data_IF_221019671023
#
_entry.id   IF_221019671023
#
_cell.length_a   1.000
_cell.length_b   1.000
_cell.length_c   1.000
_cell.angle_alpha   90.00
_cell.angle_beta   90.00
_cell.angle_gamma   90.00
#
_symmetry.space_group_name_H-M   'P 1'
#
loop_
_entity.id
_entity.type
_entity.pdbx_description
1 polymer ?
#
# COMPACT_ATOMS: atom_id res chain seq x y z
N UNK A 1 -9.84 -15.33 -22.75
CA UNK A 1 -8.59 -15.42 -22.35
C UNK A 1 -8.17 -16.38 -21.84
N UNK A 2 -7.09 -17.49 -21.75
CA UNK A 2 -7.07 -18.66 -21.11
C UNK A 2 -8.15 -19.12 -20.53
N UNK A 3 -8.98 -19.68 -21.15
CA UNK A 3 -9.91 -20.28 -20.02
C UNK A 3 -10.82 -19.40 -19.16
N UNK A 4 -10.56 -17.81 -18.77
CA UNK A 4 -10.95 -16.94 -18.36
C UNK A 4 -11.92 -16.54 -19.15
N UNK A 5 -12.99 -15.88 -18.44
CA UNK A 5 -14.23 -15.35 -19.39
C UNK A 5 -14.25 -13.38 -18.68
N UNK A 6 -14.00 -12.86 -19.43
CA UNK A 6 -14.40 -11.54 -18.87
C UNK A 6 -15.21 -10.60 -19.65
N UNK A 7 -16.61 -10.14 -19.27
CA UNK A 7 -16.80 -8.93 -19.60
C UNK A 7 -16.68 -6.98 -19.75
N UNK A 8 -16.57 -7.03 -20.70
CA UNK A 8 -16.13 -6.04 -21.12
C UNK A 8 -17.66 -4.91 -21.00
N UNK A 9 -17.17 -3.61 -20.84
CA UNK A 9 -18.07 -2.79 -21.22
C UNK A 9 -17.42 -1.29 -21.54
N UNK A 10 -18.08 -0.27 -21.82
CA UNK A 10 -17.14 1.29 -22.07
C UNK A 10 -16.61 1.60 -20.90
N UNK A 11 -14.74 1.99 -20.75
CA UNK A 11 -14.39 2.34 -20.16
C UNK A 11 -13.35 0.94 -19.52
N UNK A 12 -13.05 -0.45 -19.96
CA UNK A 12 -13.13 -1.32 -19.23
C UNK A 12 -11.50 -1.44 -20.57
N UNK A 13 -10.14 -2.13 -20.04
CA UNK A 13 -9.56 -2.34 -21.26
C UNK A 13 -8.96 -3.71 -20.73
N UNK A 14 -8.89 -4.40 -21.81
CA UNK A 14 -8.35 -5.77 -21.41
C UNK A 14 -6.88 -5.73 -22.27
N UNK A 15 -5.87 -6.92 -21.45
CA UNK A 15 -4.66 -6.41 -21.42
C UNK A 15 -4.77 -8.01 -21.45
N UNK A 16 -3.77 -8.49 -22.61
CA UNK A 16 -2.73 -9.47 -22.60
C UNK A 16 -1.31 -9.59 -22.98
N UNK A 17 -0.56 -10.45 -22.96
CA UNK A 17 0.98 -10.61 -23.03
C UNK A 17 1.09 -11.31 -24.67
N UNK A 18 2.13 -11.38 -25.27
CA UNK A 18 2.49 -11.97 -26.25
C UNK A 18 2.31 -13.70 -25.79
N UNK A 19 1.75 -14.21 -27.36
CA UNK A 19 1.38 -15.66 -26.69
C UNK A 19 -0.06 -16.20 -26.51
N UNK A 20 -0.49 -14.90 -25.77
CA UNK A 20 -1.95 -15.60 -25.11
C UNK A 20 -2.98 -15.90 -25.99
N UNK A 21 -3.64 -17.07 -26.43
CA UNK A 21 -4.82 -17.28 -26.57
C UNK A 21 -6.11 -16.50 -25.99
N UNK A 22 -7.20 -15.83 -26.56
CA UNK A 22 -7.74 -15.28 -26.81
C UNK A 22 -9.12 -15.58 -27.90
N UNK A 23 -10.61 -15.24 -27.39
CA UNK A 23 -11.68 -15.45 -28.18
C UNK A 23 -12.31 -13.93 -27.45
N UNK A 24 -12.47 -13.18 -29.00
CA UNK A 24 -13.87 -11.89 -28.27
C UNK A 24 -15.15 -12.33 -28.96
N UNK A 25 -16.00 -11.98 -28.24
CA UNK A 25 -17.73 -12.30 -28.67
C UNK A 25 -18.35 -11.38 -28.02
N UNK A 26 -19.16 -10.68 -28.78
CA UNK A 26 -20.25 -9.78 -28.57
C UNK A 26 -21.64 -10.43 -28.02
N UNK A 27 -21.80 -9.56 -27.49
CA UNK A 27 -23.09 -10.10 -26.39
C UNK A 27 -24.44 -9.95 -26.79
N UNK A 28 -24.18 -8.26 -27.15
CA UNK A 28 -25.52 -7.12 -27.59
C UNK A 28 -25.04 -5.92 -27.94
N UNK A 29 -25.79 -5.31 -28.85
CA UNK A 29 -25.24 -3.74 -29.72
C UNK A 29 -24.21 -3.85 -29.81
N UNK A 30 -23.82 -2.32 -31.12
CA UNK A 30 -23.13 -1.83 -31.93
C UNK A 30 -22.12 -1.35 -30.98
N UNK A 31 -20.80 -1.92 -30.90
CA UNK A 31 -19.62 -1.73 -30.13
C UNK A 31 -18.72 -1.51 -31.14
N UNK A 32 -17.80 -0.55 -30.84
CA UNK A 32 -16.31 -0.20 -31.40
C UNK A 32 -15.31 -0.46 -30.86
N UNK A 33 -14.25 -1.63 -30.86
CA UNK A 33 -13.18 -1.80 -29.85
C UNK A 33 -11.88 -0.92 -30.72
N UNK A 34 -10.98 -1.18 -30.09
CA UNK A 34 -9.96 -0.50 -30.69
C UNK A 34 -8.53 -1.28 -30.26
N UNK A 35 -7.71 -1.72 -31.06
CA UNK A 35 -6.62 -2.30 -30.93
C UNK A 35 -5.59 -2.06 -31.13
N UNK A 36 -4.42 -2.22 -30.53
CA UNK A 36 -2.97 -1.77 -30.34
C UNK A 36 -2.16 -2.97 -29.33
N UNK A 37 -1.47 -3.75 -30.86
CA UNK A 37 -0.53 -4.56 -30.93
C UNK A 37 0.61 -3.29 -31.07
N UNK A 38 1.68 -3.77 -30.58
CA UNK A 38 3.46 -3.86 -30.81
C UNK A 38 4.45 -4.65 -30.50
N UNK A 39 5.28 -4.57 -30.88
CA UNK A 39 6.61 -5.42 -30.44
C UNK A 39 7.64 -4.39 -30.36
N UNK A 40 8.48 -5.07 -29.35
CA UNK A 40 9.68 -4.22 -29.13
C UNK A 40 9.84 -3.66 -27.75
N UNK A 41 8.92 -4.11 -27.13
CA UNK A 41 8.10 -3.23 -25.39
C UNK A 41 9.29 -3.79 -24.29
N UNK A 42 9.97 -3.14 -24.06
CA UNK A 42 10.90 -2.99 -22.81
C UNK A 42 10.63 -1.87 -21.76
N UNK A 43 10.15 -2.50 -20.44
CA UNK A 43 9.89 -2.17 -19.24
C UNK A 43 10.89 -2.50 -18.16
N UNK A 44 10.98 -1.72 -17.47
CA UNK A 44 12.21 -2.35 -15.80
C UNK A 44 11.74 -3.09 -15.37
N UNK A 45 12.28 -4.51 -15.14
CA UNK A 45 12.01 -4.95 -13.95
C UNK A 45 10.60 -6.17 -14.88
N UNK A 46 10.55 -5.97 -16.18
CA UNK A 46 9.26 -7.29 -16.86
C UNK A 46 10.45 -7.79 -18.18
N UNK A 47 9.88 -8.69 -18.59
CA UNK A 47 10.41 -9.45 -19.70
C UNK A 47 10.21 -8.94 -21.10
N UNK A 48 10.62 -8.77 -21.99
CA UNK A 48 10.71 -8.13 -23.38
C UNK A 48 9.01 -8.46 -23.74
N UNK A 49 8.76 -7.68 -24.55
CA UNK A 49 6.95 -8.04 -25.07
C UNK A 49 6.33 -8.04 -24.24
N UNK A 50 5.94 -7.98 -22.70
CA UNK A 50 5.50 -8.04 -21.40
C UNK A 50 4.87 -6.64 -20.82
N UNK A 51 3.95 -6.68 -20.73
CA UNK A 51 3.20 -5.29 -20.00
C UNK A 51 3.01 -5.95 -18.24
N UNK A 52 2.86 -6.96 -18.14
CA UNK A 52 2.98 -7.59 -16.85
C UNK A 52 3.90 -8.50 -16.83
N UNK A 53 4.13 -8.84 -15.14
CA UNK A 53 5.17 -9.49 -14.78
C UNK A 53 4.77 -11.06 -14.93
N UNK A 54 3.26 -11.07 -14.96
CA UNK A 54 2.47 -12.79 -14.59
C UNK A 54 2.56 -12.84 -16.24
N UNK A 55 1.89 -14.12 -16.29
CA UNK A 55 1.24 -14.29 -17.54
C UNK A 55 -0.13 -14.34 -17.74
N UNK A 56 -1.06 -13.95 -16.95
CA UNK A 56 -2.21 -14.00 -16.39
C UNK A 56 -2.40 -12.25 -17.72
N UNK A 57 -3.87 -13.02 -18.25
CA UNK A 57 -4.25 -11.82 -19.05
C UNK A 57 -4.84 -10.93 -17.67
N UNK A 58 -5.12 -9.84 -17.71
CA UNK A 58 -6.01 -8.24 -17.03
C UNK A 58 -6.98 -8.16 -17.57
N UNK A 59 -8.41 -7.58 -16.91
CA UNK A 59 -9.04 -6.42 -17.18
C UNK A 59 -8.97 -5.43 -16.22
N UNK A 60 -9.03 -4.14 -17.01
CA UNK A 60 -8.62 -2.98 -16.02
C UNK A 60 -10.33 -2.22 -16.19
N UNK A 61 -10.75 -1.69 -15.29
CA UNK A 61 -11.56 -0.49 -15.12
C UNK A 61 -11.10 0.58 -15.04
N UNK A 62 -11.00 1.71 -16.15
CA UNK A 62 -10.00 2.52 -16.28
C UNK A 62 -10.71 3.26 -15.67
N UNK A 63 -11.87 3.69 -15.01
CA UNK A 63 -12.39 5.22 -14.39
C UNK A 63 -12.15 6.41 -14.52
N UNK A 64 -11.56 7.31 -13.69
CA UNK A 64 -11.32 8.58 -14.16
C UNK A 64 -10.03 8.81 -15.46
N UNK A 65 -9.44 7.26 -15.45
CA UNK A 65 -8.37 7.24 -16.48
C UNK A 65 -8.99 7.35 -18.05
N UNK A 66 -10.32 6.75 -17.72
CA UNK A 66 -10.91 6.32 -19.20
C UNK A 66 -10.87 7.33 -20.67
N UNK A 67 -10.99 8.68 -20.15
CA UNK A 67 -11.03 9.62 -21.19
C UNK A 67 -9.38 10.53 -21.52
N UNK A 68 -8.77 10.46 -20.77
CA UNK A 68 -7.30 10.78 -21.01
C UNK A 68 -6.57 9.39 -21.66
N UNK A 69 -6.78 7.75 -21.33
CA UNK A 69 -6.31 7.00 -22.52
C UNK A 69 -6.61 6.50 -23.59
N UNK A 70 -8.47 6.82 -23.81
CA UNK A 70 -9.30 7.11 -24.75
C UNK A 70 -8.55 8.01 -25.64
N UNK A 71 -8.86 9.24 -25.50
CA UNK A 71 -7.53 10.29 -26.48
C UNK A 71 -6.00 9.62 -26.70
N UNK A 72 -5.63 9.33 -26.37
CA UNK A 72 -3.65 8.74 -26.61
C UNK A 72 -3.97 7.82 -27.32
N UNK A 73 -5.64 6.79 -27.29
CA UNK A 73 -5.56 5.80 -28.49
C UNK A 73 -6.17 6.46 -29.54
N UNK A 74 -7.02 7.42 -29.81
CA UNK A 74 -7.75 8.10 -31.21
C UNK A 74 -6.68 8.82 -31.44
N UNK A 75 -5.79 9.42 -30.98
CA UNK A 75 -4.81 10.17 -31.67
C UNK A 75 -4.09 9.74 -32.07
N UNK A 76 -3.74 8.27 -31.75
CA UNK A 76 -2.46 7.32 -32.30
C UNK A 76 -3.10 6.93 -33.44
N UNK A 77 -4.58 6.49 -33.53
CA UNK A 77 -5.13 6.01 -34.94
C UNK A 77 -5.01 7.01 -36.23
N UNK A 78 -5.44 8.31 -35.25
CA UNK A 78 -5.25 9.37 -36.46
C UNK A 78 -4.16 9.56 -36.86
N UNK A 79 -2.62 9.72 -35.80
CA UNK A 79 -1.83 9.94 -36.60
C UNK A 79 -0.82 8.59 -37.23
N UNK A 80 -1.66 7.46 -37.33
CA UNK A 80 -1.65 6.08 -38.24
C UNK A 80 -2.09 6.12 -39.73
N UNK A 81 -2.83 6.85 -39.68
CA UNK A 81 -3.84 7.08 -40.55
C UNK A 81 -3.32 8.12 -41.35
N UNK A 82 -2.94 9.02 -41.18
CA UNK A 82 -1.92 10.33 -41.66
C UNK A 82 -0.89 10.47 -42.51
N UNK A 83 -0.84 10.59 -43.87
CA UNK A 83 -0.04 10.63 -44.89
C UNK A 83 1.02 11.13 -44.55
N UNK A 84 1.40 12.43 -43.76
CA UNK A 84 2.33 13.07 -42.97
C UNK A 84 3.59 12.57 -42.23
N UNK A 85 4.68 12.81 -43.21
CA UNK A 85 6.21 12.56 -42.54
C UNK A 85 6.66 12.37 -41.60
N UNK A 86 5.66 12.83 -40.69
CA UNK A 86 6.03 13.35 -39.06
C UNK A 86 5.07 12.47 -38.19
N UNK A 87 4.04 11.83 -38.85
CA UNK A 87 3.14 11.20 -38.23
C UNK A 87 3.23 9.94 -37.63
N UNK A 88 4.59 9.06 -38.07
CA UNK A 88 5.26 7.89 -37.40
C UNK A 88 5.86 8.37 -36.16
N UNK A 89 6.37 9.84 -36.30
CA UNK A 89 7.30 10.07 -34.69
C UNK A 89 5.90 10.45 -33.75
N UNK A 90 5.20 10.92 -34.46
CA UNK A 90 3.83 11.49 -33.15
C UNK A 90 3.36 9.88 -32.69
N UNK A 91 2.81 9.33 -33.67
CA UNK A 91 2.34 8.13 -33.40
C UNK A 91 3.22 7.27 -32.01
N UNK A 92 4.84 7.18 -32.26
CA UNK A 92 5.59 6.44 -31.53
C UNK A 92 5.67 6.79 -30.02
N UNK A 93 5.43 8.12 -30.28
CA UNK A 93 5.42 9.25 -28.94
C UNK A 93 4.08 8.92 -27.90
N UNK A 94 3.02 9.25 -28.80
CA UNK A 94 1.72 8.42 -28.25
C UNK A 94 1.70 7.05 -27.49
N UNK A 95 1.87 6.06 -28.04
CA UNK A 95 2.48 4.94 -28.30
C UNK A 95 3.53 4.46 -26.95
N UNK A 96 4.43 5.07 -26.49
CA UNK A 96 5.33 5.04 -25.12
C UNK A 96 4.49 5.97 -24.38
N UNK A 97 3.64 7.56 -24.43
CA UNK A 97 2.89 7.79 -23.37
C UNK A 97 1.45 6.89 -22.94
N UNK A 98 1.02 6.04 -23.86
CA UNK A 98 0.21 5.14 -23.66
C UNK A 98 0.30 4.02 -23.12
N UNK A 99 1.82 3.26 -23.04
CA UNK A 99 2.33 2.57 -22.36
C UNK A 99 2.98 2.46 -20.96
N UNK A 100 2.91 3.84 -20.95
CA UNK A 100 3.98 4.38 -19.29
C UNK A 100 2.42 4.59 -18.58
N UNK A 101 1.51 4.86 -19.12
CA UNK A 101 0.20 5.17 -18.41
C UNK A 101 -0.35 4.01 -18.00
N UNK A 102 -0.36 2.73 -18.95
CA UNK A 102 -1.61 1.74 -18.23
C UNK A 102 -0.01 0.84 -17.90
N UNK A 103 1.20 0.69 -17.85
CA UNK A 103 2.22 0.68 -17.30
C UNK A 103 1.70 1.09 -15.08
N UNK A 104 1.63 2.11 -15.85
CA UNK A 104 1.49 2.67 -13.93
C UNK A 104 -0.07 2.79 -13.39
N UNK A 105 -0.99 2.02 -13.99
CA UNK A 105 -2.18 1.55 -13.64
C UNK A 105 -1.90 -0.17 -13.34
N UNK A 106 -0.89 -0.71 -14.28
CA UNK A 106 -0.91 -2.55 -13.80
C UNK A 106 0.14 -2.50 -12.58
N UNK A 107 1.29 -1.40 -12.41
CA UNK A 107 2.06 -1.47 -11.23
C UNK A 107 1.96 -0.80 -10.43
N UNK A 108 1.13 0.16 -10.44
CA UNK A 108 1.11 1.71 -9.39
C UNK A 108 -0.05 1.89 -9.47
N UNK A 109 -0.69 1.37 -9.59
CA UNK A 109 -2.09 1.34 -9.19
C UNK A 109 -2.42 1.82 -7.78
N UNK A 110 -3.08 2.24 -6.95
CA UNK A 110 -3.22 2.79 -5.44
C UNK A 110 -3.53 1.41 -4.57
N UNK A 111 -3.70 0.51 -5.21
CA UNK A 111 -4.25 -0.72 -4.63
C UNK A 111 -2.76 -1.96 -4.37
N UNK A 112 -1.94 -1.90 -5.23
CA UNK A 112 -0.95 -2.62 -5.57
C UNK A 112 0.18 -2.11 -4.89
N UNK A 113 0.48 -0.47 -4.86
CA UNK A 113 1.32 -0.18 -3.71
C UNK A 113 1.26 -0.69 -2.39
N UNK A 114 -0.21 -1.09 -1.73
CA UNK A 114 -0.41 -1.43 -0.73
C UNK A 114 -0.19 -2.95 -0.39
N UNK A 115 -0.12 -3.65 -1.64
CA UNK A 115 0.39 -5.20 -1.47
C UNK A 115 1.64 -4.87 -1.79
N UNK A 116 2.23 -4.55 -1.84
CA UNK A 116 3.64 -4.55 -2.32
C UNK A 116 4.91 -4.48 -1.57
N UNK A 117 4.52 -3.32 -0.81
CA UNK A 117 5.44 -3.39 0.40
C UNK A 117 5.23 -4.93 1.05
N UNK A 118 6.53 -5.31 1.16
CA UNK A 118 6.75 -6.98 2.48
C UNK A 118 6.03 -6.27 3.13
N UNK A 119 4.91 -7.06 3.73
CA UNK A 119 4.49 -7.14 4.95
C UNK A 119 5.07 -6.47 6.47
N UNK A 120 6.32 -7.01 6.20
CA UNK A 120 7.45 -6.60 7.19
C UNK A 120 7.51 -5.54 7.05
N UNK A 121 7.85 -4.79 6.08
CA UNK A 121 8.59 -3.02 6.18
C UNK A 121 7.07 -2.27 6.48
N UNK A 122 6.13 -3.13 6.15
CA UNK A 122 5.02 -1.97 6.52
C UNK A 122 4.91 -2.11 8.23
N UNK A 123 5.14 -2.99 8.77
CA UNK A 123 5.17 -3.59 10.03
C UNK A 123 6.11 -2.62 10.82
N UNK A 124 7.47 -3.22 10.12
CA UNK A 124 8.53 -2.28 10.18
C UNK A 124 8.28 -0.40 10.29
N UNK A 125 7.89 0.33 9.72
CA UNK A 125 7.93 1.21 9.66
C UNK A 125 7.01 1.83 10.51
N UNK A 126 5.75 1.30 11.19
CA UNK A 126 4.34 1.80 11.69
C UNK A 126 5.46 1.18 13.10
N UNK A 127 5.87 0.21 13.19
CA UNK A 127 7.07 0.11 14.55
C UNK A 127 7.80 0.95 15.04
N UNK A 128 8.99 1.33 14.04
CA UNK A 128 9.26 2.79 14.06
C UNK A 128 9.01 3.86 14.04
N UNK A 129 7.66 4.47 14.03
CA UNK A 129 6.94 5.74 13.86
C UNK A 129 6.37 5.44 15.79
N UNK A 130 5.97 3.88 15.74
CA UNK A 130 5.39 4.26 17.26
C UNK A 130 6.66 4.12 18.26
N UNK A 131 7.50 3.80 18.12
CA UNK A 131 8.70 3.71 18.82
C UNK A 131 9.26 5.11 19.11
N UNK A 132 9.69 5.71 17.61
CA UNK A 132 9.84 7.49 18.00
C UNK A 132 9.00 8.05 18.25
N UNK A 133 7.95 8.12 18.38
CA UNK A 133 6.32 8.79 18.55
C UNK A 133 5.91 8.73 20.14
N UNK A 134 6.29 7.26 20.54
CA UNK A 134 5.26 6.77 21.62
C UNK A 134 4.92 8.06 22.75
N UNK A 135 5.78 8.93 23.02
CA UNK A 135 5.41 10.20 24.24
C UNK A 135 3.67 10.95 23.73
N UNK A 136 3.63 10.85 22.33
CA UNK A 136 2.48 11.66 21.35
C UNK A 136 1.27 10.66 20.91
N UNK A 137 -0.20 11.66 20.66
CA UNK A 137 -0.71 10.66 20.26
C UNK A 137 -0.38 10.08 19.33
N UNK A 138 -0.36 8.53 19.28
CA UNK A 138 -0.55 7.91 18.07
C UNK A 138 -1.99 7.03 17.39
N UNK A 139 -2.35 7.24 16.75
CA UNK A 139 -3.68 7.01 16.65
C UNK A 139 -3.47 5.46 15.26
N UNK A 140 -4.82 5.08 15.04
CA UNK A 140 -4.70 4.30 14.31
C UNK A 140 -4.66 4.53 12.79
N UNK A 141 -5.58 5.83 12.59
CA UNK A 141 -5.68 6.81 11.54
C UNK A 141 -4.16 7.23 11.03
N UNK A 142 -3.51 8.04 11.60
CA UNK A 142 -1.83 7.96 11.74
C UNK A 142 -1.27 7.06 11.30
N UNK A 143 -0.92 5.78 11.50
CA UNK A 143 -0.44 4.35 11.66
C UNK A 143 -0.85 4.27 9.81
N UNK A 144 -2.15 4.28 9.70
CA UNK A 144 -2.72 3.58 7.99
C UNK A 144 -2.71 4.78 7.41
N UNK A 145 -2.76 6.20 7.21
CA UNK A 145 -1.90 7.36 6.64
C UNK A 145 -0.21 7.36 6.55
N UNK A 146 0.37 6.62 7.81
CA UNK A 146 1.55 6.93 7.32
C UNK A 146 2.09 5.53 6.21
N UNK A 147 1.48 4.47 6.56
CA UNK A 147 1.64 2.97 5.92
C UNK A 147 0.89 3.00 4.54
N UNK A 148 0.12 3.94 4.30
CA UNK A 148 -0.75 4.45 2.87
C UNK A 148 -1.64 2.89 3.14
N UNK A 149 -2.28 2.48 3.84
CA UNK A 149 -2.90 1.45 4.38
C UNK A 149 -4.30 1.99 5.02
N UNK A 150 -5.54 1.01 4.72
CA UNK A 150 -6.79 1.64 5.56
C UNK A 150 -6.37 0.78 7.03
N UNK A 151 -6.91 1.71 8.38
CA UNK A 151 -7.11 0.69 9.03
C UNK A 151 -7.32 -0.95 9.84
N UNK A 152 -7.84 -1.20 9.13
CA UNK A 152 -8.27 -2.59 8.86
C UNK A 152 -7.21 -3.66 8.57
N UNK A 153 -6.76 -3.41 7.52
CA UNK A 153 -5.34 -4.10 6.87
C UNK A 153 -4.40 -4.00 8.02
N UNK A 154 -4.15 -2.75 8.04
CA UNK A 154 -3.09 -2.66 9.01
C UNK A 154 -2.79 -3.44 10.48
N UNK A 155 -4.23 -3.76 10.87
CA UNK A 155 -4.65 -4.56 11.83
C UNK A 155 -3.96 -5.74 11.93
N UNK A 156 -4.73 -6.73 10.62
CA UNK A 156 -4.67 -7.88 10.52
C UNK A 156 -3.05 -7.78 10.20
N UNK A 157 -2.24 -7.00 9.25
CA UNK A 157 -0.97 -7.14 8.22
C UNK A 157 0.35 -7.27 10.27
N UNK A 158 -0.59 -6.24 11.19
CA UNK A 158 0.20 -6.04 12.16
C UNK A 158 0.39 -7.17 13.30
N UNK A 159 -0.49 -7.67 13.06
CA UNK A 159 -1.13 -9.07 14.21
C UNK A 159 -0.31 -10.57 13.68
N UNK A 160 -0.73 -10.49 12.52
CA UNK A 160 -0.32 -11.88 11.40
C UNK A 160 1.65 -11.76 11.72
N UNK A 161 1.87 -10.90 12.35
CA UNK A 161 3.79 -10.70 12.05
C UNK A 161 4.22 -10.60 13.65
N UNK A 162 3.49 -9.24 14.36
CA UNK A 162 3.96 -9.46 15.45
C UNK A 162 3.41 -9.80 16.88
N UNK A 163 2.04 -10.58 16.73
CA UNK A 163 1.24 -11.48 17.50
C UNK A 163 0.45 -10.32 18.04
N UNK A 164 0.14 -9.59 17.85
CA UNK A 164 -0.53 -8.50 18.75
C UNK A 164 -1.12 -6.87 18.02
N UNK A 165 -2.47 -6.54 18.13
CA UNK A 165 -2.76 -5.27 17.22
C UNK A 165 -1.76 -4.03 17.59
N UNK A 166 -1.54 -2.72 16.34
CA UNK A 166 -0.88 -2.04 16.91
C UNK A 166 -0.95 -1.21 18.13
N UNK A 167 -1.91 -0.71 18.29
CA UNK A 167 -2.42 0.15 19.59
C UNK A 167 -1.78 -1.17 20.90
N UNK A 168 -1.85 -2.64 21.01
CA UNK A 168 -1.25 -3.49 21.88
C UNK A 168 0.23 -3.55 21.94
N UNK A 169 1.20 -3.06 20.89
CA UNK A 169 2.07 -2.95 20.48
C UNK A 169 2.98 -1.84 21.45
N UNK A 170 2.10 -0.72 20.72
CA UNK A 170 2.27 0.89 21.70
C UNK A 170 2.00 0.77 22.95
N UNK A 171 1.03 0.52 23.53
CA UNK A 171 0.81 -0.14 25.13
C UNK A 171 2.41 -0.75 25.56
N UNK A 172 2.73 -1.70 25.26
CA UNK A 172 3.68 -2.90 25.41
C UNK A 172 5.01 -1.63 25.49
N UNK A 173 5.40 -1.02 24.70
CA UNK A 173 6.26 -0.32 24.28
C UNK A 173 6.04 0.84 25.24
N UNK A 174 5.36 1.32 25.66
CA UNK A 174 4.96 2.30 26.67
C UNK A 174 5.56 2.01 28.08
N UNK A 175 5.01 0.51 28.25
CA UNK A 175 5.27 -0.32 29.52
C UNK A 175 6.84 -0.34 29.52
N UNK A 176 7.48 -1.07 28.75
CA UNK A 176 8.93 -0.83 29.11
C UNK A 176 9.83 0.19 29.07
N UNK A 177 9.26 1.27 28.48
CA UNK A 177 10.18 2.62 28.54
C UNK A 177 9.72 2.97 29.72
N UNK A 178 8.31 2.91 30.47
CA UNK A 178 8.08 3.18 31.89
C UNK A 178 9.12 2.58 33.42
N UNK A 179 9.28 1.38 32.85
CA UNK A 179 9.96 0.36 33.60
C UNK A 179 11.55 0.99 33.71
N UNK A 180 12.07 1.47 32.42
CA UNK A 180 13.38 2.06 32.37
C UNK A 180 13.33 3.12 33.06
N UNK A 181 12.35 4.07 32.94
CA UNK A 181 12.00 5.51 33.87
C UNK A 181 12.12 4.89 35.63
N UNK A 182 11.45 3.82 35.58
CA UNK A 182 11.23 3.21 37.34
C UNK A 182 12.69 3.25 37.78
N UNK A 183 13.04 1.96 36.99
CA UNK A 183 14.56 1.72 37.75
C UNK A 183 15.51 2.63 37.35
N UNK A 184 15.88 3.13 36.77
CA UNK A 184 16.88 4.22 36.73
C UNK A 184 16.54 5.64 37.37
N UNK A 185 15.67 6.25 37.49
CA UNK A 185 15.29 7.64 37.43
C UNK A 185 14.32 8.03 39.27
N UNK A 186 14.52 8.67 39.93
CA UNK A 186 13.78 9.68 40.80
C UNK A 186 12.67 9.91 40.43
N UNK A 187 12.23 10.39 39.24
CA UNK A 187 11.10 11.08 38.81
C UNK A 187 9.83 10.59 39.47
N UNK A 188 8.75 12.03 39.40
CA UNK A 188 7.83 11.01 40.32
C UNK A 188 6.22 10.27 39.01
N UNK A 189 5.83 10.14 39.80
CA UNK A 189 4.90 9.07 39.08
C UNK A 189 3.80 9.66 38.03
N UNK A 190 3.60 11.17 38.23
CA UNK A 190 2.77 11.92 37.35
C UNK A 190 4.00 12.36 35.91
N UNK A 191 5.18 12.48 36.08
CA UNK A 191 6.02 12.96 34.72
C UNK A 191 6.44 11.67 34.24
N UNK A 192 6.32 10.48 34.46
CA UNK A 192 6.55 9.42 34.10
C UNK A 192 5.46 8.93 33.54
N UNK A 193 4.34 9.50 33.93
CA UNK A 193 3.08 8.88 33.13
C UNK A 193 2.90 10.15 32.01
N UNK A 194 3.38 11.35 31.66
CA UNK A 194 3.58 11.87 30.70
C UNK A 194 4.46 11.92 30.08
N UNK A 195 5.72 11.75 30.15
CA UNK A 195 7.09 10.91 29.49
C UNK A 195 6.66 9.84 28.56
N UNK A 196 6.22 9.14 28.92
CA UNK A 196 5.65 7.62 28.29
C UNK A 196 4.23 7.86 27.46
N UNK A 197 3.39 9.18 27.71
CA UNK A 197 2.35 9.52 26.87
C UNK A 197 0.96 9.13 27.43
N UNK A 198 0.59 9.35 28.76
CA UNK A 198 -0.33 9.76 29.05
C UNK A 198 -0.67 10.87 29.96
N UNK A 199 -2.12 11.34 29.80
CA UNK A 199 -2.41 12.81 30.23
C UNK A 199 -2.74 12.14 31.72
N UNK A 200 -2.91 11.16 32.24
CA UNK A 200 -3.49 10.72 33.72
C UNK A 200 -2.89 9.61 33.98
N UNK A 201 -2.28 10.18 35.13
CA UNK A 201 -1.48 9.49 35.95
C UNK A 201 -2.02 8.07 36.84
N UNK A 202 -3.39 8.66 37.14
CA UNK A 202 -4.03 7.39 37.11
C UNK A 202 -4.17 5.86 36.08
N UNK A 203 -4.72 6.71 35.20
CA UNK A 203 -5.29 5.21 33.85
C UNK A 203 -3.41 4.86 33.82
N UNK A 204 -2.82 5.32 34.01
CA UNK A 204 -1.21 4.68 33.81
C UNK A 204 -1.12 3.78 34.60
N UNK A 205 -0.82 4.02 35.73
CA UNK A 205 -0.80 3.31 37.07
C UNK A 205 -1.79 2.05 37.23
N UNK A 206 -2.65 2.24 36.40
CA UNK A 206 -3.92 1.12 36.41
C UNK A 206 -3.16 0.16 35.07
N UNK A 207 -3.06 0.65 34.00
CA UNK A 207 -2.59 0.20 33.01
C UNK A 207 -1.26 -0.66 33.07
N UNK A 208 -0.37 -0.09 33.87
CA UNK A 208 0.98 -0.92 33.96
C UNK A 208 0.81 -1.55 35.04
N UNK A 209 -0.30 -1.42 36.43
CA UNK A 209 -0.53 -2.46 36.80
C UNK A 209 -0.81 -3.97 36.43
N UNK A 210 -2.03 -3.62 35.35
CA UNK A 210 -2.91 -4.53 34.55
C UNK A 210 -1.57 -5.32 33.53
N UNK A 211 -0.70 -4.53 32.75
CA UNK A 211 0.38 -5.49 32.00
C UNK A 211 1.11 -5.80 32.63
N UNK A 212 2.02 -5.51 33.67
CA UNK A 212 3.19 -6.19 34.58
C UNK A 212 2.13 -7.22 35.58
N UNK A 213 1.13 -7.18 36.11
CA UNK A 213 1.04 -7.67 37.75
C UNK A 213 0.96 -7.03 38.94
N UNK A 214 1.82 -6.20 38.87
CA UNK A 214 2.54 -4.74 40.19
C UNK A 214 2.64 -3.64 39.54
N UNK A 215 2.50 -3.23 40.71
CA UNK A 215 2.22 -1.57 40.22
C UNK A 215 3.17 -1.24 40.60
N UNK A 216 3.52 0.12 39.79
CA UNK A 216 4.91 0.99 39.21
C UNK A 216 5.58 1.10 40.54
N UNK A 217 4.77 1.61 41.62
CA UNK A 217 5.64 2.48 42.69
C UNK A 217 6.33 0.58 43.60
N UNK A 218 5.64 -0.05 43.38
CA UNK A 218 6.25 -1.22 43.79
C UNK A 218 7.17 -1.79 42.78
N UNK A 219 6.78 -2.06 41.90
CA UNK A 219 7.85 -2.10 40.62
C UNK A 219 9.20 -1.68 40.69
N UNK A 220 9.28 -0.11 41.56
CA UNK A 220 10.41 0.61 41.46
C UNK A 220 11.18 0.04 42.94
N UNK A 221 10.47 -0.01 43.90
CA UNK A 221 10.65 -0.19 44.83
C UNK A 221 11.73 -2.10 45.10
N UNK A 222 11.30 -2.52 44.36
CA UNK A 222 12.17 -4.14 44.12
C UNK A 222 13.08 -4.09 43.30
N UNK A 223 13.25 -2.89 41.88
CA UNK A 223 14.36 -3.26 41.45
C UNK A 223 15.58 -2.15 41.77
N UNK A 224 15.07 -1.37 42.78
CA UNK A 224 16.28 -1.04 43.74
C UNK A 224 16.71 -1.67 44.96
N UNK A 225 16.32 -2.98 45.10
CA UNK A 225 16.56 -3.57 46.48
C UNK A 225 17.59 -4.73 45.76
N UNK A 226 17.73 -4.66 44.56
CA UNK A 226 19.11 -5.69 43.58
C UNK A 226 20.12 -5.08 43.06
N UNK A 227 20.19 -3.38 43.77
CA UNK A 227 21.71 -2.50 43.72
C UNK A 227 22.38 -2.84 45.38
#
# INVERSE_FOLDING_TARGET
MDGKRYRGKAGSLLLYNRGIWHEERSTSDKFAAVYVAYTGLQLQGMPADCLSGSSQSAMLELHEHFLPIKKLFVDMIEEWSSPLPESAVVANGLLRALTGRIARLLHYSAEDQVKRRPNKELVHLARRYMEENYPYDVTLETLAGLTYTNPYHLIHVFKAETGMSPIQYLIRYRIEVAKQYLETTKLPMAEIAEKVGYKSETYFQNLFKKSTGVSPGRYRAAAREVD
#
